data_IF_068304898204
#
_entry.id   IF_068304898204
#
_cell.length_a   1.000
_cell.length_b   1.000
_cell.length_c   1.000
_cell.angle_alpha   90.00
_cell.angle_beta   90.00
_cell.angle_gamma   90.00
#
_symmetry.space_group_name_H-M   'P 1'
#
loop_
_entity.id
_entity.type
_entity.pdbx_description
1 polymer ?
#
# COMPACT_ATOMS: atom_id res chain seq x y z
N UNK A 1 19.81 -29.22 -40.53
CA UNK A 1 19.14 -28.40 -40.27
C UNK A 1 17.74 -27.79 -39.68
N UNK A 2 16.92 -28.61 -39.65
CA UNK A 2 15.44 -28.66 -39.58
C UNK A 2 15.51 -29.09 -37.64
N UNK A 3 16.05 -29.94 -37.43
CA UNK A 3 16.79 -30.28 -35.76
C UNK A 3 17.09 -29.47 -34.83
N UNK A 4 17.92 -28.43 -35.75
CA UNK A 4 18.43 -27.57 -34.84
C UNK A 4 17.49 -25.65 -34.52
N UNK A 5 16.72 -25.56 -35.30
CA UNK A 5 15.27 -24.86 -34.99
C UNK A 5 14.39 -25.30 -34.10
N UNK A 6 14.27 -26.61 -34.33
CA UNK A 6 13.52 -27.23 -33.53
C UNK A 6 13.71 -26.97 -32.03
N UNK A 7 15.45 -27.59 -31.54
CA UNK A 7 15.62 -26.95 -30.26
C UNK A 7 15.66 -25.53 -29.96
N UNK A 8 16.19 -24.95 -30.83
CA UNK A 8 16.31 -23.70 -30.97
C UNK A 8 14.95 -22.54 -30.20
N UNK A 9 13.88 -23.21 -30.93
CA UNK A 9 12.01 -22.67 -30.33
C UNK A 9 12.20 -23.66 -28.79
N UNK A 10 12.51 -24.46 -28.63
CA UNK A 10 11.90 -25.09 -27.51
C UNK A 10 12.90 -24.71 -26.63
N UNK A 11 14.34 -24.50 -26.62
CA UNK A 11 14.67 -23.33 -25.37
C UNK A 11 14.10 -22.24 -25.11
N UNK A 12 14.00 -21.23 -26.46
CA UNK A 12 12.66 -20.20 -26.30
C UNK A 12 11.58 -20.02 -25.42
N UNK A 13 11.09 -21.05 -25.74
CA UNK A 13 10.10 -21.47 -24.67
C UNK A 13 10.20 -21.99 -23.37
N UNK A 14 11.23 -22.67 -23.15
CA UNK A 14 11.41 -22.74 -21.58
C UNK A 14 11.45 -21.60 -21.28
N UNK A 15 12.63 -20.43 -21.46
CA UNK A 15 12.68 -18.95 -20.79
C UNK A 15 11.31 -18.77 -21.04
N UNK A 16 10.70 -18.79 -22.03
CA UNK A 16 9.07 -17.83 -21.82
C UNK A 16 8.44 -18.09 -20.32
N UNK A 17 8.52 -19.60 -20.15
CA UNK A 17 7.60 -20.09 -18.88
C UNK A 17 8.71 -19.38 -17.66
N UNK A 18 9.75 -19.85 -17.59
CA UNK A 18 10.50 -19.08 -16.68
C UNK A 18 10.13 -17.79 -16.23
N UNK A 19 10.06 -16.95 -17.08
CA UNK A 19 9.40 -15.55 -16.93
C UNK A 19 8.19 -15.38 -16.17
N UNK A 20 7.47 -16.21 -17.18
CA UNK A 20 6.10 -15.88 -16.73
C UNK A 20 5.61 -16.69 -15.01
N UNK A 21 6.49 -17.56 -14.23
CA UNK A 21 6.35 -18.18 -13.27
C UNK A 21 7.19 -16.81 -12.08
N UNK A 22 7.54 -15.58 -12.94
CA UNK A 22 8.37 -14.67 -12.08
C UNK A 22 7.06 -13.95 -11.96
N UNK A 23 6.15 -13.71 -12.32
CA UNK A 23 5.13 -12.75 -11.80
C UNK A 23 4.26 -13.01 -10.92
N UNK A 24 4.11 -14.05 -10.13
CA UNK A 24 3.53 -14.28 -8.74
C UNK A 24 4.19 -13.62 -7.52
N UNK A 25 5.28 -12.84 -7.80
CA UNK A 25 5.41 -11.93 -6.26
C UNK A 25 5.10 -10.59 -6.80
N UNK A 26 4.53 -10.20 -5.25
CA UNK A 26 3.98 -8.95 -5.17
C UNK A 26 4.75 -8.08 -5.33
N UNK A 27 4.32 -6.60 -6.09
CA UNK A 27 5.28 -5.52 -7.10
C UNK A 27 5.93 -5.11 -6.10
N UNK A 28 7.11 -5.57 -5.46
CA UNK A 28 7.73 -4.86 -4.79
C UNK A 28 8.25 -3.49 -4.52
N UNK A 29 8.52 -2.83 -5.77
CA UNK A 29 9.11 -1.67 -6.20
C UNK A 29 8.08 -0.45 -5.68
N UNK A 30 6.78 -0.44 -6.01
CA UNK A 30 5.92 0.75 -5.82
C UNK A 30 5.51 0.64 -4.22
N UNK A 31 5.32 -0.16 -3.63
CA UNK A 31 4.73 0.49 -1.70
C UNK A 31 5.86 1.75 -1.20
N UNK A 32 6.70 1.98 -1.19
CA UNK A 32 7.57 2.36 -0.29
C UNK A 32 7.42 3.99 -1.02
N UNK A 33 7.04 3.55 -2.32
CA UNK A 33 6.93 5.51 -3.31
C UNK A 33 5.74 5.32 -3.34
N UNK A 34 4.56 4.77 -2.76
CA UNK A 34 3.40 4.99 -2.93
C UNK A 34 3.04 5.67 -1.70
N UNK A 35 3.77 5.50 -0.55
CA UNK A 35 3.85 5.64 1.01
C UNK A 35 4.41 7.18 0.92
N UNK A 36 5.81 6.96 0.20
CA UNK A 36 6.11 8.60 -0.14
C UNK A 36 5.29 9.43 -0.49
N UNK A 37 4.56 9.37 -1.67
CA UNK A 37 3.75 10.11 -2.54
C UNK A 37 2.66 10.20 -1.91
N UNK A 38 1.84 9.34 -0.70
CA UNK A 38 1.28 9.91 -0.15
C UNK A 38 1.27 10.70 0.84
N UNK A 39 2.11 10.88 1.52
CA UNK A 39 2.69 11.55 2.29
C UNK A 39 2.79 13.25 1.66
N UNK A 40 3.60 13.57 0.67
CA UNK A 40 3.47 14.89 0.01
C UNK A 40 2.14 15.11 -0.18
N UNK A 41 1.25 14.21 -1.03
CA UNK A 41 -0.39 14.57 -1.17
C UNK A 41 -0.95 15.33 0.18
N UNK A 42 -0.83 14.42 1.21
CA UNK A 42 -2.08 14.89 2.39
C UNK A 42 -1.01 16.10 2.78
N UNK A 43 0.05 16.38 2.89
CA UNK A 43 0.89 17.61 3.21
C UNK A 43 0.68 18.61 2.37
N UNK A 44 0.22 18.85 1.28
CA UNK A 44 0.59 19.67 0.07
C UNK A 44 -1.34 19.73 -0.37
N UNK A 45 -1.55 18.85 -0.24
CA UNK A 45 -3.23 18.95 -0.97
C UNK A 45 -4.68 19.25 0.18
N UNK A 46 -4.16 18.41 0.97
CA UNK A 46 -4.91 18.48 2.49
C UNK A 46 -4.39 18.95 3.70
N UNK A 47 -2.88 19.78 3.33
CA UNK A 47 -2.31 20.90 4.28
C UNK A 47 -2.30 19.17 5.96
N UNK A 48 -2.31 18.54 5.65
CA UNK A 48 -1.94 17.13 6.71
C UNK A 48 -0.57 16.80 7.47
N UNK A 49 -0.06 17.22 8.37
CA UNK A 49 1.22 16.62 9.04
C UNK A 49 1.00 14.82 8.95
N UNK A 50 1.91 14.48 8.37
CA UNK A 50 1.92 12.67 8.21
C UNK A 50 3.33 12.37 7.74
N UNK A 51 3.10 11.03 9.02
CA UNK A 51 4.59 10.22 8.41
C UNK A 51 3.76 8.61 7.85
N UNK A 52 4.72 8.05 6.75
CA UNK A 52 4.25 7.07 6.81
C UNK A 52 5.58 6.18 6.90
N UNK A 53 5.53 4.62 6.55
CA UNK A 53 7.00 4.04 6.62
C UNK A 53 6.18 2.93 5.65
N UNK A 54 7.32 1.88 5.68
CA UNK A 54 6.69 0.47 5.00
C UNK A 54 8.01 -0.66 5.47
N UNK A 55 7.24 -1.55 6.28
CA UNK A 55 7.93 -2.97 6.90
C UNK A 55 7.33 -4.10 6.83
N UNK A 56 8.48 -4.82 6.09
CA UNK A 56 7.78 -6.09 5.49
C UNK A 56 6.87 -6.02 4.69
N UNK A 57 5.74 -6.32 4.88
CA UNK A 57 4.25 -6.68 5.05
C UNK A 57 3.19 -5.83 5.41
N UNK A 58 3.74 -4.88 6.14
CA UNK A 58 3.16 -3.56 6.58
C UNK A 58 3.32 -2.27 6.49
N UNK A 59 2.12 -1.69 6.20
CA UNK A 59 2.44 -0.02 5.58
C UNK A 59 2.03 0.40 6.96
N UNK A 60 2.41 1.56 7.88
CA UNK A 60 2.08 2.17 8.64
C UNK A 60 2.20 3.55 8.14
N UNK A 61 1.12 4.52 8.92
CA UNK A 61 0.86 5.80 8.30
C UNK A 61 0.30 6.68 9.63
N UNK A 62 0.72 7.92 10.16
CA UNK A 62 0.41 8.54 11.15
C UNK A 62 -0.02 10.03 10.37
N UNK A 63 -0.85 10.29 10.72
CA UNK A 63 -1.54 11.65 11.05
C UNK A 63 -1.58 12.39 11.50
N UNK A 64 -1.38 13.83 11.94
CA UNK A 64 -1.53 14.53 12.63
C UNK A 64 -2.36 15.50 12.66
N UNK A 65 -3.74 15.73 13.15
CA UNK A 65 -4.66 16.46 12.95
C UNK A 65 -4.54 17.30 14.37
N UNK A 66 -5.15 18.70 13.83
CA UNK A 66 -4.88 20.27 14.63
C UNK A 66 -6.54 20.45 15.02
N UNK A 67 -7.65 19.28 14.45
CA UNK A 67 -8.40 19.19 15.31
C UNK A 67 -9.11 17.85 15.37
N UNK A 68 -9.88 17.46 16.56
CA UNK A 68 -10.04 16.09 17.15
C UNK A 68 -10.93 15.82 16.30
N UNK A 69 -11.32 14.83 15.29
CA UNK A 69 -12.27 13.84 14.57
C UNK A 69 -13.15 13.38 15.43
N UNK A 70 -14.37 13.16 14.62
CA UNK A 70 -15.45 12.24 14.92
C UNK A 70 -14.72 10.86 14.42
N UNK A 71 -15.28 9.40 14.99
CA UNK A 71 -15.25 8.47 14.34
C UNK A 71 -15.29 8.28 12.88
N UNK A 72 -16.50 9.00 12.06
CA UNK A 72 -17.04 8.80 11.06
C UNK A 72 -15.97 9.85 9.80
N UNK A 73 -15.57 10.57 10.65
CA UNK A 73 -13.82 11.57 10.35
C UNK A 73 -12.74 10.76 10.24
N UNK A 74 -12.65 10.09 11.34
CA UNK A 74 -11.43 9.50 11.16
C UNK A 74 -11.12 8.21 10.21
N UNK A 75 -12.61 7.50 10.20
CA UNK A 75 -12.69 6.49 9.19
C UNK A 75 -12.46 6.98 7.77
N UNK A 76 -13.04 8.10 7.45
CA UNK A 76 -13.26 8.44 5.71
C UNK A 76 -11.55 9.03 5.52
N UNK A 77 -10.94 9.41 6.91
CA UNK A 77 -9.70 10.19 6.74
C UNK A 77 -8.42 9.02 6.32
N UNK A 78 -8.98 7.90 7.19
CA UNK A 78 -8.27 6.38 6.79
C UNK A 78 -8.67 5.50 6.12
N UNK A 79 -9.99 5.96 4.72
CA UNK A 79 -10.05 5.85 3.63
C UNK A 79 -9.57 5.90 2.16
N UNK A 80 -9.29 7.28 2.55
CA UNK A 80 -9.14 8.53 1.90
C UNK A 80 -7.15 8.06 1.44
N UNK A 81 -6.66 7.18 2.72
CA UNK A 81 -5.29 7.19 2.76
C UNK A 81 -5.23 5.52 1.90
N UNK A 82 -5.25 4.45 2.08
CA UNK A 82 -5.63 3.42 1.87
C UNK A 82 -5.80 3.70 0.03
N UNK A 83 -7.12 4.37 -0.12
CA UNK A 83 -7.06 4.45 -2.04
C UNK A 83 -6.17 5.51 -2.41
N UNK A 84 -5.32 6.40 -1.74
CA UNK A 84 -4.49 7.39 -2.18
C UNK A 84 -2.93 6.83 -2.63
N UNK A 85 -2.64 5.32 -1.28
CA UNK A 85 -1.42 4.48 -1.92
C UNK A 85 -1.98 3.86 -2.54
N UNK A 86 -2.94 3.08 -2.74
CA UNK A 86 -3.10 2.05 -3.74
C UNK A 86 -2.96 3.00 -5.22
N UNK A 87 -3.95 4.34 -5.49
CA UNK A 87 -3.62 4.73 -6.72
C UNK A 87 -2.28 5.12 -7.14
N UNK A 88 -1.23 5.49 -6.02
CA UNK A 88 0.29 5.70 -6.50
C UNK A 88 0.60 4.38 -6.31
N UNK A 89 0.60 3.42 -5.92
CA UNK A 89 1.09 1.79 -6.85
C UNK A 89 0.76 1.21 -7.47
N UNK A 90 -0.82 1.88 -8.45
CA UNK A 90 -0.86 1.58 -9.72
C UNK A 90 -1.41 0.16 -9.64
N UNK A 91 -1.99 0.03 -8.45
CA UNK A 91 -2.03 -1.28 -8.41
C UNK A 91 -3.68 -1.69 -7.71
N UNK A 92 -3.96 -2.15 -8.13
CA UNK A 92 -6.27 -2.46 -7.52
C UNK A 92 -5.89 -3.66 -6.56
N UNK A 93 -4.66 -4.03 -6.16
CA UNK A 93 -5.04 -5.85 -5.85
C UNK A 93 -4.12 -5.46 -4.46
N UNK A 94 -3.60 -4.02 -4.34
CA UNK A 94 -2.41 -3.43 -3.28
C UNK A 94 -2.58 -4.28 -1.81
N UNK A 95 -4.15 -3.95 -1.53
CA UNK A 95 -4.21 -4.74 0.16
C UNK A 95 -4.39 -6.27 0.22
N UNK A 96 -4.33 -6.97 -1.02
CA UNK A 96 -4.45 -8.52 -0.79
C UNK A 96 -2.88 -8.87 -0.67
N UNK A 97 -1.75 -8.21 -0.25
CA UNK A 97 -0.45 -8.20 -0.25
C UNK A 97 -0.25 -7.52 1.36
N UNK A 98 -0.74 -6.10 1.53
CA UNK A 98 -0.28 -5.75 2.74
C UNK A 98 -0.82 -5.51 3.67
N UNK A 99 -0.45 -5.93 4.55
CA UNK A 99 -1.20 -5.26 6.22
C UNK A 99 -1.01 -3.97 6.30
N UNK A 100 -1.70 -2.92 7.18
CA UNK A 100 -2.17 -1.38 7.33
C UNK A 100 -2.29 -1.63 9.21
N UNK A 101 -1.45 -0.41 9.07
CA UNK A 101 -1.42 -0.05 10.79
C UNK A 101 -1.86 1.78 10.59
N UNK A 102 -2.74 1.99 10.65
CA UNK A 102 -2.76 3.50 11.03
C UNK A 102 -3.25 4.27 12.47
N UNK A 103 -2.41 5.76 12.35
CA UNK A 103 -2.83 6.09 13.83
C UNK A 103 -3.15 7.45 13.12
N UNK A 104 -4.31 8.24 13.79
CA UNK A 104 -4.61 9.71 14.09
C UNK A 104 -4.02 10.15 15.54
N UNK A 105 -3.38 11.10 15.33
CA UNK A 105 -2.68 12.05 16.54
C UNK A 105 -3.15 13.40 17.13
N UNK A 106 -3.69 13.36 17.65
CA UNK A 106 -4.42 14.83 18.29
C UNK A 106 -3.74 15.30 19.52
N UNK A 107 -3.07 16.50 19.80
CA UNK A 107 -1.90 17.30 20.65
C UNK A 107 -1.53 15.98 21.32
N UNK A 108 -0.78 15.47 20.62
CA UNK A 108 0.55 14.50 21.13
C UNK A 108 -0.30 13.19 22.09
N UNK A 109 -0.90 12.74 21.34
CA UNK A 109 -2.02 11.42 21.47
C UNK A 109 -2.43 10.97 20.57
N UNK A 110 -2.12 9.66 20.77
CA UNK A 110 -2.92 9.35 19.47
C UNK A 110 -4.31 8.57 20.04
N UNK A 111 -5.31 9.26 19.58
CA UNK A 111 -6.86 9.09 19.59
C UNK A 111 -7.75 7.76 18.73
N UNK A 112 -6.49 7.74 17.89
CA UNK A 112 -7.57 6.83 16.95
C UNK A 112 -6.51 5.83 16.14
N UNK A 113 -7.22 4.50 16.14
CA UNK A 113 -6.22 3.36 15.56
C UNK A 113 -7.11 2.40 14.65
N UNK A 114 -6.89 2.56 13.75
CA UNK A 114 -7.10 2.03 12.22
C UNK A 114 -6.08 0.53 11.85
N UNK A 115 -6.58 -1.02 11.96
CA UNK A 115 -6.18 -1.54 11.29
C UNK A 115 -6.61 -2.41 9.99
N UNK A 116 -5.78 -2.81 9.03
CA UNK A 116 -6.97 -3.40 7.89
C UNK A 116 -5.68 -4.91 7.52
N UNK A 117 -6.05 -6.23 8.14
CA UNK A 117 -5.13 -6.99 7.60
C UNK A 117 -5.66 -7.33 6.15
N UNK A 118 -4.56 -7.98 5.41
CA UNK A 118 -4.61 -8.89 4.26
C UNK A 118 -5.62 -9.28 3.87
N UNK A 119 -6.51 -8.97 3.38
CA UNK A 119 -8.13 -9.50 2.36
C UNK A 119 -8.91 -9.24 4.03
N UNK A 120 -8.71 -8.18 4.38
CA UNK A 120 -10.23 -7.91 5.96
C UNK A 120 -10.06 -6.49 5.24
N UNK A 121 -11.39 -6.13 6.34
CA UNK A 121 -11.94 -5.21 6.25
C UNK A 121 -11.04 -3.87 7.27
N UNK A 122 -11.26 -2.71 6.81
CA UNK A 122 -10.44 -1.32 7.67
C UNK A 122 -11.34 -1.74 9.01
N UNK A 123 -10.72 -2.22 10.09
CA UNK A 123 -10.91 -1.32 12.01
C UNK A 123 -10.59 -0.63 12.33
N UNK A 124 -11.60 0.60 12.55
CA UNK A 124 -10.94 1.79 13.49
C UNK A 124 -11.44 1.96 14.53
N UNK A 125 -10.73 1.77 15.77
CA UNK A 125 -11.20 2.18 17.19
C UNK A 125 -10.71 3.34 17.40
N UNK A 126 -11.34 3.90 18.42
CA UNK A 126 -11.11 5.31 19.77
C UNK A 126 -10.31 4.49 20.75
N UNK A 127 -9.30 5.41 21.07
CA UNK A 127 -7.96 4.92 21.92
C UNK A 127 -9.04 5.91 23.70
#
# INVERSE_FOLDING_TARGET
>A
LIKRKSTFFLVIYLISLIIISGCNKPPEQDIGEAVSKTEDYFKKSKGIDCVGAFDDDTVKFRLLLEEQPTVEEATKIYNDVLKTIEKYSNNEKTWDYYNVKLDIGYKNNIIFKGTKDVGEKLIVKSK
#
